data_IF_369502026360
#
_entry.id   IF_369502026360
#
_cell.length_a   1.000
_cell.length_b   1.000
_cell.length_c   1.000
_cell.angle_alpha   90.00
_cell.angle_beta   90.00
_cell.angle_gamma   90.00
#
_symmetry.space_group_name_H-M   'P 1'
#
loop_
_entity.id
_entity.type
_entity.pdbx_description
1 polymer ?
#
# COMPACT_ATOMS: atom_id res chain seq x y z
N UNK A 3 15.55 10.85 -13.40
CA UNK A 3 14.15 11.31 -13.25
C UNK A 3 13.53 10.65 -12.03
N UNK A 4 12.48 11.23 -11.43
CA UNK A 4 11.81 10.66 -10.26
C UNK A 4 11.00 9.41 -10.64
N UNK A 5 10.57 8.69 -9.61
CA UNK A 5 9.83 7.43 -9.65
C UNK A 5 8.28 7.63 -9.61
N UNK A 6 7.50 6.55 -9.73
CA UNK A 6 6.04 6.62 -9.95
C UNK A 6 5.18 7.00 -8.74
N UNK A 7 3.88 7.20 -8.94
CA UNK A 7 2.98 7.62 -7.85
C UNK A 7 2.77 6.47 -6.87
N UNK A 8 2.64 6.76 -5.58
CA UNK A 8 2.50 5.74 -4.55
C UNK A 8 1.24 4.88 -4.74
N UNK A 9 1.41 3.58 -4.50
CA UNK A 9 0.39 2.54 -4.57
C UNK A 9 -0.88 2.79 -3.77
N UNK A 10 -1.91 2.04 -4.16
CA UNK A 10 -3.27 2.17 -3.63
C UNK A 10 -3.31 1.73 -2.16
N UNK A 11 -4.20 2.32 -1.36
CA UNK A 11 -4.29 1.96 0.06
C UNK A 11 -4.69 0.49 0.21
N UNK A 12 -3.94 -0.23 1.04
CA UNK A 12 -4.22 -1.62 1.39
C UNK A 12 -5.48 -1.74 2.25
N UNK A 13 -6.15 -2.88 2.12
CA UNK A 13 -7.39 -3.19 2.85
C UNK A 13 -7.15 -3.27 4.37
N UNK A 14 -8.13 -2.84 5.16
CA UNK A 14 -8.05 -2.80 6.63
C UNK A 14 -7.64 -4.14 7.25
N UNK A 15 -6.96 -4.07 8.40
CA UNK A 15 -6.71 -5.24 9.24
C UNK A 15 -7.97 -5.70 9.98
N UNK A 16 -7.98 -6.96 10.41
CA UNK A 16 -9.13 -7.59 11.05
C UNK A 16 -9.08 -7.38 12.58
N UNK A 17 -10.23 -7.48 13.27
CA UNK A 17 -10.28 -7.72 14.71
C UNK A 17 -10.02 -9.21 15.00
N UNK A 18 -10.32 -9.64 16.22
CA UNK A 18 -10.75 -11.03 16.44
C UNK A 18 -12.09 -11.34 15.78
N UNK B 2 12.46 6.18 -18.36
CA UNK B 2 11.48 6.98 -17.59
C UNK B 2 11.91 7.13 -16.11
N UNK B 3 10.97 7.36 -15.19
CA UNK B 3 11.12 6.88 -13.81
C UNK B 3 11.05 5.34 -13.74
N UNK B 4 11.58 4.72 -12.68
CA UNK B 4 11.18 3.39 -12.25
C UNK B 4 9.76 3.46 -11.65
N UNK B 5 9.19 2.32 -11.24
CA UNK B 5 7.82 2.23 -10.73
C UNK B 5 7.54 3.06 -9.47
N UNK B 6 6.27 3.13 -9.06
CA UNK B 6 5.89 3.82 -7.83
C UNK B 6 6.24 3.06 -6.56
N UNK B 7 6.32 3.79 -5.44
CA UNK B 7 6.41 3.20 -4.08
C UNK B 7 5.18 2.33 -3.81
N UNK B 8 5.35 1.19 -3.14
CA UNK B 8 4.26 0.27 -2.82
C UNK B 8 3.16 0.89 -1.93
N UNK B 9 1.94 0.36 -2.10
CA UNK B 9 0.74 0.78 -1.39
C UNK B 9 0.83 0.50 0.11
N UNK B 10 0.36 1.48 0.87
CA UNK B 10 0.44 1.46 2.33
C UNK B 10 -0.72 0.62 2.88
N UNK B 11 -0.38 -0.39 3.69
CA UNK B 11 -1.31 -1.33 4.33
C UNK B 11 -2.42 -0.66 5.17
N UNK B 12 -3.54 -1.36 5.30
CA UNK B 12 -4.72 -0.88 6.03
C UNK B 12 -4.62 -1.06 7.54
N UNK B 13 -5.61 -0.52 8.25
CA UNK B 13 -5.56 -0.30 9.71
C UNK B 13 -6.16 -1.46 10.50
N UNK B 14 -5.41 -1.89 11.51
CA UNK B 14 -5.65 -3.06 12.37
C UNK B 14 -6.98 -3.01 13.17
N UNK B 15 -7.45 -4.19 13.62
CA UNK B 15 -8.54 -4.31 14.59
C UNK B 15 -8.04 -4.27 16.03
N UNK B 16 -8.57 -5.15 16.89
CA UNK B 16 -8.52 -5.02 18.35
C UNK B 16 -9.00 -6.31 19.05
N UNK B 17 -8.65 -6.49 20.34
CA UNK B 17 -9.31 -7.41 21.26
C UNK B 17 -10.54 -6.77 21.96
N UNK C 1 7.25 10.59 -18.72
CA UNK C 1 6.69 10.36 -17.36
C UNK C 1 7.79 9.88 -16.39
N UNK C 2 7.53 9.94 -15.07
CA UNK C 2 8.29 9.21 -14.07
C UNK C 2 7.89 7.73 -14.18
N UNK C 3 7.54 7.06 -13.07
CA UNK C 3 6.83 5.77 -13.12
C UNK C 3 5.32 5.97 -13.30
N UNK C 4 4.57 4.89 -13.61
CA UNK C 4 3.12 4.99 -13.82
C UNK C 4 2.36 5.14 -12.49
N UNK C 5 2.72 4.36 -11.47
CA UNK C 5 1.90 3.92 -10.35
C UNK C 5 2.69 2.79 -9.67
N UNK C 6 2.72 2.78 -8.34
CA UNK C 6 3.23 1.70 -7.49
C UNK C 6 2.20 0.60 -7.26
N UNK C 7 2.66 -0.58 -6.86
CA UNK C 7 1.82 -1.77 -6.60
C UNK C 7 0.82 -1.49 -5.46
N UNK C 8 -0.40 -2.02 -5.56
CA UNK C 8 -1.42 -1.95 -4.51
C UNK C 8 -0.95 -2.52 -3.15
N UNK C 9 -1.46 -1.94 -2.06
CA UNK C 9 -1.11 -2.35 -0.69
C UNK C 9 -1.83 -3.63 -0.29
N UNK C 10 -1.19 -4.41 0.58
CA UNK C 10 -1.78 -5.65 1.10
C UNK C 10 -2.55 -5.35 2.40
N UNK C 11 -3.11 -6.39 3.04
CA UNK C 11 -3.96 -6.17 4.22
C UNK C 11 -3.21 -5.64 5.44
N UNK C 12 -3.98 -5.13 6.40
CA UNK C 12 -3.53 -4.82 7.77
C UNK C 12 -3.46 -6.07 8.64
N UNK C 13 -2.78 -5.96 9.78
CA UNK C 13 -2.65 -7.04 10.78
C UNK C 13 -4.02 -7.41 11.37
N UNK C 14 -4.21 -8.70 11.67
CA UNK C 14 -5.45 -9.27 12.22
C UNK C 14 -5.56 -9.02 13.75
N UNK C 15 -6.55 -9.63 14.40
CA UNK C 15 -6.73 -9.61 15.87
C UNK C 15 -5.62 -10.29 16.66
N UNK C 16 -5.77 -10.26 17.99
CA UNK C 16 -4.71 -10.66 18.96
C UNK C 16 -4.83 -12.11 19.47
#
# INVERSE_FOLDING_TARGET
>A
PPGPQGIAGQRGVVGLPG
>B
PPGPQGIAGQRGVVGLPG
>C
PPGPQGIAGQRGVVGLPG
#
